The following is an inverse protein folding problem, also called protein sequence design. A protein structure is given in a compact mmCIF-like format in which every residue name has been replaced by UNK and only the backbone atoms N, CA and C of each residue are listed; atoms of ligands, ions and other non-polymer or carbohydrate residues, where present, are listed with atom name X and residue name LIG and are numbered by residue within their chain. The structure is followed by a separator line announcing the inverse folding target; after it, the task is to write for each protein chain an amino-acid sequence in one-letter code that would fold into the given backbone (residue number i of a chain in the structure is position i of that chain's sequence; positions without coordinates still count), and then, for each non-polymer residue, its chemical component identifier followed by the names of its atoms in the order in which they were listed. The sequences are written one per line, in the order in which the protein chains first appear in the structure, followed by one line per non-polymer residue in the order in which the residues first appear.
data_IF_895029281882
#
_entry.id   IF_895029281882
#
_cell.length_a   1.000
_cell.length_b   1.000
_cell.length_c   1.000
_cell.angle_alpha   90.00
_cell.angle_beta   90.00
_cell.angle_gamma   90.00
#
_symmetry.space_group_name_H-M   'P 1'
#
loop_
_entity.id
_entity.type
_entity.pdbx_description
1 polymer ?
#
# COMPACT_ATOMS: atom_id res chain seq x y z
N UNK A 1 0.47 20.67 -26.52
CA UNK A 1 0.36 20.29 -25.11
C UNK A 1 -0.44 19.34 -24.59
N UNK A 2 -0.22 18.73 -25.30
CA UNK A 2 -1.12 17.18 -25.17
C UNK A 2 -0.56 16.72 -23.65
N UNK A 3 0.37 16.89 -23.56
CA UNK A 3 0.93 16.05 -22.05
C UNK A 3 0.58 16.56 -21.00
N UNK A 4 0.71 18.33 -20.81
CA UNK A 4 0.69 19.11 -20.09
C UNK A 4 -0.86 19.04 -19.72
N UNK A 5 -1.46 19.25 -20.75
CA UNK A 5 -3.31 18.88 -20.77
C UNK A 5 -3.72 17.89 -20.35
N UNK A 6 -2.74 16.89 -20.44
CA UNK A 6 -2.99 15.38 -19.79
C UNK A 6 -3.18 15.13 -18.18
N UNK A 7 -2.38 15.65 -18.06
CA UNK A 7 -1.81 15.85 -16.47
C UNK A 7 -2.79 16.95 -15.84
N UNK A 8 -2.74 18.20 -16.06
CA UNK A 8 -3.83 18.74 -15.30
C UNK A 8 -4.98 18.19 -15.53
N UNK A 9 -5.50 17.81 -16.50
CA UNK A 9 -7.04 17.04 -16.23
C UNK A 9 -7.21 15.46 -15.49
N UNK A 10 -6.02 15.29 -15.18
CA UNK A 10 -5.81 13.92 -14.25
C UNK A 10 -5.62 13.78 -12.90
N UNK A 11 -6.84 13.65 -12.83
CA UNK A 11 -7.36 13.66 -10.86
C UNK A 11 -6.33 12.08 -10.24
N UNK A 12 -5.64 12.40 -9.26
CA UNK A 12 -4.75 11.37 -8.74
C UNK A 12 -5.90 10.43 -8.61
N UNK A 13 -5.67 9.32 -8.59
CA UNK A 13 -6.15 8.09 -8.66
C UNK A 13 -7.31 7.64 -7.51
N UNK A 14 -6.87 7.81 -6.12
CA UNK A 14 -7.00 7.22 -5.17
C UNK A 14 -8.36 8.59 -4.22
N UNK A 15 -8.65 9.45 -5.20
CA UNK A 15 -9.38 10.62 -4.85
C UNK A 15 -10.90 9.91 -5.05
N UNK A 16 -11.28 8.78 -6.33
CA UNK A 16 -12.06 7.82 -6.20
C UNK A 16 -12.66 7.39 -4.92
N UNK A 17 -13.50 7.62 -4.62
CA UNK A 17 -13.68 6.85 -3.63
C UNK A 17 -13.75 5.17 -3.43
N UNK A 18 -14.20 4.37 -4.95
CA UNK A 18 -14.05 3.12 -5.11
C UNK A 18 -12.76 2.67 -4.92
N UNK A 19 -11.75 3.42 -5.43
CA UNK A 19 -10.65 3.12 -5.91
C UNK A 19 -9.58 3.44 -4.60
N UNK A 20 -10.44 4.15 -3.47
CA UNK A 20 -9.76 3.99 -1.99
C UNK A 20 -10.17 2.64 -1.77
N UNK A 21 -11.01 3.02 -1.53
CA UNK A 21 -11.90 1.19 -0.87
C UNK A 21 -11.17 -0.24 -1.60
N UNK A 22 -10.80 -0.07 -2.47
CA UNK A 22 -10.12 -1.12 -3.38
C UNK A 22 -8.49 -1.18 -2.70
N UNK A 23 -7.87 -0.16 -1.99
CA UNK A 23 -6.89 0.17 -1.79
C UNK A 23 -6.91 -0.46 -0.32
N UNK A 24 -7.51 0.03 0.48
CA UNK A 24 -7.71 -0.57 1.78
C UNK A 24 -8.38 -2.07 1.89
N UNK A 25 -9.18 -2.72 1.19
CA UNK A 25 -9.19 -3.62 0.98
C UNK A 25 -8.21 -4.75 1.03
N UNK A 26 -7.46 -4.66 0.35
CA UNK A 26 -6.31 -5.52 -0.59
C UNK A 26 -5.30 -5.38 0.78
N UNK A 27 -5.40 -4.41 1.15
CA UNK A 27 -4.04 -4.23 2.07
C UNK A 27 -4.66 -5.23 3.41
N UNK A 28 -6.27 -5.26 4.02
CA UNK A 28 -6.69 -5.67 4.88
C UNK A 28 -6.53 -7.38 4.52
N UNK A 29 -6.80 -7.90 3.18
CA UNK A 29 -6.06 -9.03 2.66
C UNK A 29 -4.69 -9.87 2.83
N UNK A 30 -3.56 -8.74 3.04
CA UNK A 30 -2.61 -9.41 3.64
C UNK A 30 -2.74 -10.48 4.68
N UNK A 31 -3.05 -9.53 5.49
CA UNK A 31 -3.50 -10.86 6.66
C UNK A 31 -3.84 -12.02 7.06
N UNK A 32 -4.45 -11.90 5.56
CA UNK A 32 -5.33 -13.11 5.22
C UNK A 32 -4.45 -14.30 4.47
N UNK A 33 -3.61 -13.60 3.55
CA UNK A 33 -2.84 -14.31 2.61
C UNK A 33 -1.37 -14.84 3.33
N UNK A 34 -0.45 -13.79 3.92
CA UNK A 34 0.06 -14.25 4.25
C UNK A 34 -0.48 -14.01 6.35
N UNK A 35 0.35 -15.55 6.61
CA UNK A 35 -0.05 -15.59 8.22
C UNK A 35 1.33 -14.68 8.82
N UNK A 36 2.40 -14.81 8.64
CA UNK A 36 3.46 -14.34 9.17
C UNK A 36 3.55 -12.55 8.88
N UNK A 37 2.30 -11.84 8.60
CA UNK A 37 2.30 -10.40 8.55
C UNK A 37 1.19 -9.94 9.16
N UNK A 38 1.38 -8.68 9.24
CA UNK A 38 0.13 -8.06 10.29
C UNK A 38 -0.07 -6.81 10.22
N UNK A 39 -0.97 -6.04 9.46
CA UNK A 39 -1.13 -4.82 8.72
C UNK A 39 -1.44 -3.59 10.20
N UNK A 40 -0.39 -2.85 10.39
CA UNK A 40 -0.32 -2.32 11.16
C UNK A 40 -1.03 -0.38 10.77
N UNK A 41 -0.25 0.71 11.07
CA UNK A 41 -1.03 1.79 11.12
C UNK A 41 -0.65 1.72 9.13
N UNK A 42 -1.59 2.63 8.43
CA UNK A 42 -1.33 2.99 7.24
C UNK A 42 -3.12 3.87 6.75
N UNK A 43 -2.90 4.63 5.84
CA UNK A 43 -3.57 5.72 5.19
C UNK A 43 -3.12 5.18 3.85
N UNK A 44 -4.37 5.54 2.75
CA UNK A 44 -4.55 5.80 1.21
C UNK A 44 -4.74 7.38 0.93
N UNK A 45 -3.39 7.90 0.79
CA UNK A 45 -3.65 9.47 0.28
C UNK A 45 -3.96 9.61 -1.41
N UNK A 46 -3.94 10.43 -2.15
CA UNK A 46 -4.70 10.16 -3.05
C UNK A 46 -4.07 10.10 -4.24
N UNK A 47 -2.56 9.76 -4.02
CA UNK A 47 -1.89 9.67 -5.22
C UNK A 47 -0.80 8.46 -5.00
N UNK A 48 -1.05 8.35 -3.54
CA UNK A 48 0.02 7.05 -3.12
C UNK A 48 -0.56 6.61 -1.98
N UNK A 49 -0.10 5.29 -1.31
CA UNK A 49 -0.29 4.55 0.02
C UNK A 49 0.69 4.15 1.06
N UNK A 50 0.50 4.74 2.46
CA UNK A 50 1.65 4.07 3.17
C UNK A 50 1.39 3.18 3.86
N UNK A 51 1.81 2.28 3.99
CA UNK A 51 1.52 0.94 4.97
C UNK A 51 2.49 0.20 5.50
N UNK A 52 2.45 0.14 7.08
CA UNK A 52 3.36 -0.32 7.86
C UNK A 52 3.19 -2.01 8.08
N UNK A 53 3.54 -2.92 7.56
CA UNK A 53 3.66 -4.02 7.75
C UNK A 53 4.51 -4.44 8.96
N UNK A 54 4.11 -5.63 9.66
CA UNK A 54 4.60 -6.24 10.55
C UNK A 54 5.09 -7.47 10.48
N UNK A 55 6.07 -7.80 10.35
CA UNK A 55 6.80 -9.06 9.89
C UNK A 55 7.05 -10.21 10.80
N UNK A 56 6.53 -11.31 11.44
CA UNK A 56 7.22 -12.02 12.46
C UNK A 56 8.23 -13.04 11.89
N UNK A 57 9.24 -13.52 12.77
CA UNK A 57 10.29 -13.93 12.69
C UNK A 57 10.65 -14.82 11.56
N UNK A 58 9.40 -15.57 11.34
CA UNK A 58 9.82 -16.40 9.96
C UNK A 58 9.65 -15.76 8.81
N UNK A 59 10.83 -15.95 8.58
CA UNK A 59 11.04 -15.16 7.11
C UNK A 59 10.56 -15.71 5.89
N UNK A 60 9.20 -16.18 5.84
CA UNK A 60 8.38 -17.40 5.04
C UNK A 60 8.56 -16.46 3.32
N UNK A 61 8.58 -15.13 3.56
CA UNK A 61 8.07 -14.31 2.21
C UNK A 61 8.93 -13.15 2.00
N UNK A 62 9.18 -12.89 1.22
CA UNK A 62 10.14 -12.01 1.10
C UNK A 62 9.37 -10.97 0.58
N UNK A 63 9.18 -9.13 1.25
CA UNK A 63 8.22 -7.88 1.13
C UNK A 63 8.19 -8.04 -0.43
N UNK A 64 9.16 -8.46 -0.82
CA UNK A 64 9.12 -7.90 -2.64
C UNK A 64 8.10 -8.98 -3.75
N UNK A 65 7.73 -9.69 -2.53
CA UNK A 65 6.80 -10.98 -3.00
C UNK A 65 5.46 -10.39 -2.88
N UNK A 66 5.14 -9.58 -1.47
CA UNK A 66 4.07 -9.33 -0.81
C UNK A 66 3.51 -8.29 -1.63
N UNK A 67 4.63 -7.35 -2.09
CA UNK A 67 4.12 -6.11 -2.74
C UNK A 67 3.78 -6.41 -4.12
N UNK A 68 4.51 -7.28 -4.73
CA UNK A 68 4.06 -7.82 -5.58
C UNK A 68 2.61 -8.38 -5.67
N UNK A 69 2.52 -9.47 -4.82
CA UNK A 69 0.67 -9.74 -4.86
C UNK A 69 0.00 -8.34 -4.58
N UNK A 70 0.41 -7.17 -3.39
CA UNK A 70 -0.95 -6.62 -3.60
C UNK A 70 -0.97 -5.62 -4.83
N UNK A 71 0.44 -5.28 -5.69
CA UNK A 71 0.07 -4.91 -6.68
C UNK A 71 -0.29 -5.07 -7.75
N UNK A 72 -0.37 -6.30 -7.70
CA UNK A 72 -1.72 -7.47 -8.62
C UNK A 72 -2.78 -7.35 -8.68
N UNK A 73 -3.38 -7.75 -7.24
CA UNK A 73 -4.69 -7.81 -6.79
C UNK A 73 -5.74 -6.17 -7.17
N UNK A 74 -4.67 -5.28 -6.64
CA UNK A 74 -5.43 -3.97 -6.40
C UNK A 74 -5.52 -3.61 -8.35
N UNK A 75 -4.13 -3.91 -8.83
CA UNK A 75 -4.42 -3.78 -10.34
C UNK A 75 -5.66 -4.10 -11.09
N UNK A 76 -6.00 -5.77 -11.16
CA UNK A 76 -6.79 -6.39 -11.31
C UNK A 76 -8.29 -5.86 -10.65
N UNK A 77 -8.57 -5.57 -9.68
CA UNK A 77 -9.73 -5.54 -9.10
C UNK A 77 -10.04 -3.61 -9.79
N UNK A 78 -8.67 -2.79 -10.14
CA UNK A 78 -9.39 -1.86 -10.28
C UNK A 78 -9.19 -1.57 -12.23
N UNK A 79 -9.15 -2.58 -12.96
CA UNK A 79 -9.15 -2.83 -13.89
C UNK A 79 -10.85 -3.26 -14.31
N UNK A 80 -11.08 -4.39 -13.20
CA UNK A 80 -12.20 -4.68 -13.25
C UNK A 80 -13.46 -3.31 -13.33
N UNK A 81 -13.63 -2.69 -12.47
CA UNK A 81 -14.19 -1.33 -12.18
C UNK A 81 -14.12 -0.76 -13.28
N UNK A 82 -12.95 -0.08 -14.10
CA UNK A 82 -13.14 0.09 -15.05
C UNK A 82 -13.56 0.03 -16.69
N UNK A 83 -13.58 -1.30 -16.50
CA UNK A 83 -14.50 -1.86 -17.19
C UNK A 83 -15.63 -1.93 -16.80
N UNK A 84 -16.24 -2.05 -15.92
CA UNK A 84 -17.76 -1.31 -15.14
C UNK A 84 -17.78 -0.26 -15.47
N UNK A 85 -16.79 0.87 -15.86
CA UNK A 85 -17.55 2.16 -16.06
C UNK A 85 -17.66 2.98 -14.83
N UNK A 86 -17.35 2.16 -13.43
CA UNK A 86 -17.14 3.08 -12.61
C UNK A 86 -15.86 3.48 -11.74
N UNK A 87 -14.96 3.49 -12.62
CA UNK A 87 -13.53 4.20 -12.56
C UNK A 87 -12.74 4.46 -13.80
N UNK A 88 -12.04 5.81 -13.68
CA UNK A 88 -11.56 6.17 -14.57
C UNK A 88 -10.39 5.45 -14.99
N UNK A 89 -9.92 5.39 -16.54
CA UNK A 89 -8.87 4.28 -16.47
C UNK A 89 -7.15 4.88 -16.08
N UNK A 90 -6.19 4.32 -15.63
CA UNK A 90 -4.90 4.97 -16.17
C UNK A 90 -4.12 4.75 -17.19
N UNK A 91 -3.51 5.59 -16.94
CA UNK A 91 -2.06 5.28 -17.72
C UNK A 91 -1.09 4.31 -18.04
N UNK A 92 -1.02 3.35 -18.94
CA UNK A 92 -0.28 2.15 -18.48
C UNK A 92 -0.30 1.34 -17.64
N UNK A 93 -0.35 1.64 -16.23
CA UNK A 93 -0.14 0.95 -15.13
C UNK A 93 -0.57 1.91 -14.12
N UNK A 94 -1.62 0.92 -13.04
CA UNK A 94 -2.04 1.78 -11.72
C UNK A 94 -0.81 2.06 -10.75
N UNK A 95 0.54 1.28 -10.39
CA UNK A 95 1.39 1.77 -10.02
C UNK A 95 2.74 1.83 -10.30
N UNK A 96 3.36 2.96 -9.70
CA UNK A 96 4.65 3.24 -10.43
C UNK A 96 5.80 2.25 -10.27
N UNK A 97 6.90 1.76 -11.19
CA UNK A 97 7.71 0.66 -10.79
C UNK A 97 8.08 0.01 -9.44
N UNK A 98 8.79 1.49 -8.84
CA UNK A 98 9.35 1.31 -7.29
C UNK A 98 8.77 1.88 -6.16
N UNK A 99 8.76 1.24 -5.71
CA UNK A 99 8.37 1.71 -4.18
C UNK A 99 9.40 1.76 -3.01
N UNK A 100 8.88 2.52 -2.00
CA UNK A 100 10.16 3.00 -0.82
C UNK A 100 9.79 1.74 0.02
N UNK A 101 10.93 1.38 0.48
CA UNK A 101 10.74 0.42 1.99
C UNK A 101 11.33 1.03 2.80
N UNK A 102 11.09 1.00 4.21
CA UNK A 102 12.24 0.99 5.16
C UNK A 102 11.47 0.33 5.81
N UNK A 103 12.80 -0.29 6.82
CA UNK A 103 12.84 -1.07 7.65
C UNK A 103 12.75 -0.64 9.21
N UNK A 104 11.98 -0.31 10.03
CA UNK A 104 11.69 -0.30 11.32
C UNK A 104 12.67 -0.51 12.32
N UNK A 105 13.52 -0.20 13.19
CA UNK A 105 14.51 -0.88 13.59
C UNK A 105 14.64 -0.70 15.03
N UNK A 106 13.97 0.51 15.71
CA UNK A 106 14.07 0.67 17.20
C UNK A 106 12.44 1.74 17.98
N UNK A 107 12.55 1.87 19.07
CA UNK A 107 11.51 2.15 19.66
C UNK A 107 10.99 4.10 18.97
N UNK A 108 11.88 4.69 18.35
CA UNK A 108 11.72 5.93 18.19
C UNK A 108 11.37 5.78 16.66
N UNK A 109 12.09 5.35 15.87
CA UNK A 109 11.43 4.86 14.49
C UNK A 109 10.17 4.67 14.16
N UNK A 110 9.80 3.23 15.01
CA UNK A 110 8.48 3.22 14.93
C UNK A 110 7.42 4.08 15.91
N UNK A 111 7.59 4.52 16.45
CA UNK A 111 6.63 5.96 16.97
C UNK A 111 6.89 7.01 16.33
N UNK A 112 7.89 7.74 15.73
CA UNK A 112 7.69 8.05 14.41
C UNK A 112 6.34 7.50 13.26
N UNK A 113 6.50 6.53 13.15
CA UNK A 113 5.85 5.94 12.03
C UNK A 113 4.16 5.34 12.26
N UNK A 114 4.27 5.36 13.87
CA UNK A 114 2.49 5.41 14.21
C UNK A 114 2.44 6.05 15.27
N UNK A 115 2.27 7.51 14.91
CA UNK A 115 2.20 8.21 15.75
C UNK A 115 1.05 8.45 16.67
N UNK A 116 -0.42 7.35 16.69
CA UNK A 116 -1.40 6.89 17.90
C UNK A 116 -1.67 5.85 18.24
N UNK A 117 -0.36 4.62 17.68
CA UNK A 117 -0.56 3.45 18.40
C UNK A 117 0.47 3.37 19.44
N UNK A 118 -0.54 2.78 20.69
CA UNK A 118 0.79 2.93 21.94
C UNK A 118 1.56 1.43 21.52
N UNK A 119 3.07 1.75 22.52
CA UNK A 119 3.59 0.88 21.90
C UNK A 119 3.75 -0.62 22.78
N UNK A 120 4.01 -1.88 21.65
CA UNK A 120 3.97 -2.57 22.63
C UNK A 120 5.19 -3.31 22.34
N UNK A 121 5.62 -3.39 24.00
CA UNK A 121 7.12 -3.80 23.64
C UNK A 121 7.50 -5.23 23.15
N UNK A 122 6.73 -6.04 23.06
CA UNK A 122 6.57 -7.41 22.01
C UNK A 122 6.78 -7.38 20.69
N UNK A 123 6.42 -6.67 20.17
CA UNK A 123 6.45 -5.96 18.40
C UNK A 123 8.38 -5.81 18.38
N UNK A 124 8.71 -5.33 19.73
CA UNK A 124 10.59 -5.34 19.59
C UNK A 124 11.24 -6.36 18.51
N UNK A 125 10.18 -7.44 18.81
CA UNK A 125 11.28 -8.69 18.51
C UNK A 125 10.54 -9.27 17.21
N UNK A 126 9.61 -7.80 16.36
CA UNK A 126 9.28 -8.14 14.95
C UNK A 126 9.24 -7.15 13.77
N UNK A 127 10.07 -7.81 12.69
CA UNK A 127 10.13 -6.93 11.47
C UNK A 127 8.93 -5.61 11.42
N UNK A 128 9.24 -4.69 11.54
CA UNK A 128 8.47 -3.57 11.21
C UNK A 128 8.67 -2.67 9.49
N UNK A 129 8.09 -3.20 8.54
CA UNK A 129 8.61 -2.80 7.44
C UNK A 129 7.64 -1.30 6.78
N UNK A 130 8.00 0.04 6.66
CA UNK A 130 7.36 1.22 6.02
C UNK A 130 7.10 0.37 4.44
N UNK A 131 5.58 0.68 3.64
CA UNK A 131 6.09 0.42 2.34
C UNK A 131 4.96 1.71 1.80
N UNK A 132 5.60 2.43 0.48
CA UNK A 132 4.75 3.80 0.12
C UNK A 132 4.85 3.38 -1.14
N UNK A 133 3.70 2.87 -1.67
CA UNK A 133 3.67 2.82 -3.43
C UNK A 133 2.74 4.39 -4.00
N UNK A 134 3.54 4.40 -5.14
CA UNK A 134 3.16 5.72 -5.90
C UNK A 134 1.97 5.53 -6.53
N UNK A 135 0.84 5.60 -7.31
CA UNK A 135 -0.06 5.25 -8.01
C UNK A 135 0.33 6.07 -9.09
#
# INVERSE_FOLDING_TARGET
MVETERKILRLPLFEQPLAKEIALRWMHELEHKYRNIRLDEHIVMPDHIHMNLMKMKTDEYPIGEIVSWYKTMTTNAYITEVKNRALQPFDKKLWQRNYYEHIIRNDLDLNEKRAYIQDNPRRWKEKNTLIILVA
#
